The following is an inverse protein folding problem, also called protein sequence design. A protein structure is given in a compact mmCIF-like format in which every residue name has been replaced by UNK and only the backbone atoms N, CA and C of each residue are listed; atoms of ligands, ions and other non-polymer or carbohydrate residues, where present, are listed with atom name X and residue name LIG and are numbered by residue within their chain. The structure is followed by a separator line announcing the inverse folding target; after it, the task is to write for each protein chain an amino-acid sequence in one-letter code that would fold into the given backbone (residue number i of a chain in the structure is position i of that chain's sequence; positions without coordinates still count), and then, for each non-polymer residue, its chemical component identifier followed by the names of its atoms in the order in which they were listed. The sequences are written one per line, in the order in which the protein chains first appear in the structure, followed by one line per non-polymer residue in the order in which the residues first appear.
data_IF_809080945458
#
_entry.id   IF_809080945458
#
_cell.length_a   1.000
_cell.length_b   1.000
_cell.length_c   1.000
_cell.angle_alpha   90.00
_cell.angle_beta   90.00
_cell.angle_gamma   90.00
#
_symmetry.space_group_name_H-M   'P 1'
#
loop_
_entity.id
_entity.type
_entity.pdbx_description
1 polymer ?
#
# COMPACT_ATOMS: atom_id res chain seq x y z
N UNK A 1 38.05 20.86 -2.34
CA UNK A 1 37.84 20.47 -1.39
C UNK A 1 37.36 19.09 -0.98
N UNK A 2 37.87 18.16 -0.84
CA UNK A 2 37.53 16.86 -0.86
C UNK A 2 36.57 16.33 0.00
N UNK A 3 35.39 16.15 -0.59
CA UNK A 3 34.75 15.52 0.42
C UNK A 3 34.84 14.30 1.49
N UNK A 4 34.30 13.99 2.32
CA UNK A 4 34.97 12.90 2.73
C UNK A 4 33.86 11.64 2.20
N UNK A 5 35.36 10.43 1.70
CA UNK A 5 34.39 9.56 1.18
C UNK A 5 33.56 8.87 2.01
N UNK A 6 32.27 9.02 2.62
CA UNK A 6 31.67 8.36 3.29
C UNK A 6 31.50 7.13 2.98
N UNK A 7 31.95 5.73 3.43
CA UNK A 7 31.34 4.69 2.59
C UNK A 7 30.16 4.29 3.30
N UNK A 8 29.04 4.17 2.22
CA UNK A 8 27.57 4.25 2.69
C UNK A 8 27.69 2.37 3.24
N UNK A 9 27.21 2.25 4.16
CA UNK A 9 26.97 0.95 5.18
C UNK A 9 26.09 0.11 4.33
N UNK A 10 26.78 -0.49 3.13
CA UNK A 10 25.76 -1.69 2.32
C UNK A 10 25.31 -2.44 2.45
N UNK A 11 26.02 -3.59 3.98
CA UNK A 11 25.24 -4.03 4.49
C UNK A 11 23.81 -4.40 4.89
N UNK A 12 23.83 -2.66 5.67
CA UNK A 12 22.77 -2.13 6.49
C UNK A 12 21.61 -1.97 5.61
N UNK A 13 22.04 -1.72 4.15
CA UNK A 13 20.86 -1.03 3.32
C UNK A 13 20.50 -2.42 2.64
N UNK A 14 21.09 -3.26 2.35
CA UNK A 14 21.42 -4.45 2.04
C UNK A 14 19.75 -5.13 2.42
N UNK A 15 20.48 -5.49 3.88
CA UNK A 15 19.37 -5.53 5.03
C UNK A 15 17.89 -5.31 5.24
N UNK A 16 17.64 -3.90 5.14
CA UNK A 16 16.74 -3.23 5.29
C UNK A 16 15.85 -3.21 3.54
N UNK A 17 16.93 -3.87 2.63
CA UNK A 17 15.73 -3.70 1.37
C UNK A 17 15.08 -5.57 1.74
N UNK A 18 15.74 -6.43 2.03
CA UNK A 18 15.29 -7.50 2.59
C UNK A 18 14.32 -7.38 3.03
N UNK A 19 13.99 -6.58 3.83
CA UNK A 19 13.04 -6.46 5.18
C UNK A 19 12.28 -5.82 4.78
N UNK A 20 12.43 -5.24 3.83
CA UNK A 20 10.98 -4.24 3.16
C UNK A 20 10.16 -5.34 2.16
N UNK A 21 11.36 -6.18 1.32
CA UNK A 21 10.79 -7.27 0.64
C UNK A 21 9.27 -8.39 1.12
N UNK A 22 10.10 -8.18 2.32
CA UNK A 22 9.62 -9.54 3.28
C UNK A 22 8.47 -8.77 3.74
N UNK A 23 8.13 -7.75 4.38
CA UNK A 23 7.28 -6.91 4.77
C UNK A 23 5.94 -6.58 3.41
N UNK A 24 6.74 -6.60 1.76
CA UNK A 24 5.60 -5.87 0.95
C UNK A 24 5.00 -7.69 0.55
N UNK A 25 5.96 -8.54 0.61
CA UNK A 25 5.23 -10.78 0.55
C UNK A 25 4.30 -10.30 1.33
N UNK A 26 4.46 -10.17 3.03
CA UNK A 26 3.83 -10.89 4.20
C UNK A 26 2.29 -9.84 3.95
N UNK A 27 2.35 -8.42 3.52
CA UNK A 27 1.22 -7.30 3.64
C UNK A 27 0.48 -7.94 2.23
N UNK A 28 1.13 -8.23 1.34
CA UNK A 28 0.11 -8.17 -0.15
C UNK A 28 0.08 -10.01 0.44
N UNK A 29 0.22 -11.42 0.86
CA UNK A 29 -0.28 -12.52 1.26
C UNK A 29 -1.80 -11.92 2.14
N UNK A 30 -0.79 -11.15 3.53
CA UNK A 30 -2.04 -11.11 4.21
C UNK A 30 -3.63 -10.04 3.60
N UNK A 31 -3.31 -9.46 2.50
CA UNK A 31 -4.44 -8.61 1.76
C UNK A 31 -4.79 -9.92 1.43
N UNK A 32 -4.40 -10.72 0.55
CA UNK A 32 -5.14 -12.00 -0.48
C UNK A 32 -5.79 -12.64 0.26
N UNK A 33 -5.03 -13.09 1.56
CA UNK A 33 -5.63 -14.29 2.37
C UNK A 33 -7.00 -13.44 3.34
N UNK A 34 -6.76 -12.24 3.54
CA UNK A 34 -7.86 -11.23 4.49
C UNK A 34 -9.05 -10.93 3.92
N UNK A 35 -8.50 -10.25 2.72
CA UNK A 35 -9.61 -9.42 1.88
C UNK A 35 -9.37 -9.99 0.44
N UNK A 36 -8.78 -10.68 -0.18
CA UNK A 36 -9.04 -11.13 -1.57
C UNK A 36 -8.66 -10.09 -2.63
N UNK A 37 -8.18 -10.98 -4.01
CA UNK A 37 -8.02 -9.48 -5.08
C UNK A 37 -9.69 -9.67 -6.04
N UNK A 38 -10.68 -9.95 -5.46
CA UNK A 38 -11.67 -10.07 -6.46
C UNK A 38 -12.93 -9.35 -5.37
N UNK A 39 -14.39 -8.40 -6.09
CA UNK A 39 -15.05 -7.25 -5.83
C UNK A 39 -15.75 -7.86 -4.45
N UNK A 40 -16.12 -9.64 -5.19
CA UNK A 40 -17.12 -9.88 -4.12
C UNK A 40 -16.17 -9.89 -2.30
N UNK A 41 -14.79 -10.71 -2.70
CA UNK A 41 -14.39 -10.59 -1.43
C UNK A 41 -14.06 -9.25 -0.50
N UNK A 42 -13.76 -8.02 -1.33
CA UNK A 42 -13.59 -7.07 -1.00
C UNK A 42 -14.71 -6.48 -0.31
N UNK A 43 -16.27 -6.85 -0.77
CA UNK A 43 -17.47 -6.45 -0.25
C UNK A 43 -17.62 -7.27 1.26
N UNK A 44 -17.36 -8.45 1.03
CA UNK A 44 -17.85 -9.22 2.07
C UNK A 44 -16.62 -9.03 3.17
N UNK A 45 -15.50 -8.51 3.51
CA UNK A 45 -14.36 -8.40 4.47
C UNK A 45 -15.25 -7.09 4.87
N UNK A 46 -15.51 -5.81 3.77
CA UNK A 46 -16.32 -4.73 4.57
C UNK A 46 -17.67 -4.70 4.82
N UNK A 47 -18.22 -5.06 4.45
CA UNK A 47 -19.55 -5.18 4.66
C UNK A 47 -20.39 -6.00 5.03
N UNK A 48 -19.53 -7.43 5.03
CA UNK A 48 -20.19 -8.77 5.53
C UNK A 48 -20.73 -9.67 4.51
N UNK A 49 -21.04 -10.79 5.68
CA UNK A 49 -21.63 -11.87 3.94
C UNK A 49 -22.59 -11.63 3.44
N UNK A 50 -23.84 -11.49 4.73
CA UNK A 50 -24.99 -10.83 3.83
C UNK A 50 -25.25 -9.56 2.92
N UNK A 51 -24.51 -8.69 2.48
CA UNK A 51 -24.72 -7.43 2.11
C UNK A 51 -23.80 -8.52 0.60
N UNK A 52 -22.68 -9.08 0.90
CA UNK A 52 -22.20 -9.94 -0.43
C UNK A 52 -23.12 -10.87 -1.00
N UNK A 53 -23.88 -11.42 -0.11
CA UNK A 53 -24.87 -12.15 -1.09
C UNK A 53 -26.04 -12.03 -1.49
N UNK A 54 -26.33 -10.36 -1.17
CA UNK A 54 -27.19 -9.73 -1.84
C UNK A 54 -26.63 -9.24 -2.86
N UNK A 55 -26.07 -8.90 -3.25
CA UNK A 55 -25.13 -8.57 -4.36
C UNK A 55 -24.35 -9.46 -5.52
N UNK A 56 -23.70 -10.45 -5.18
CA UNK A 56 -22.89 -11.63 -5.54
C UNK A 56 -23.91 -12.99 -5.14
N UNK A 57 -25.03 -13.59 -5.57
CA UNK A 57 -25.50 -14.92 -4.50
C UNK A 57 -24.38 -16.32 -4.87
N UNK A 58 -24.17 -16.17 -5.82
CA UNK A 58 -22.88 -17.25 -6.57
C UNK A 58 -21.52 -17.21 -5.37
N UNK A 59 -21.67 -17.80 -4.59
CA UNK A 59 -19.95 -18.29 -3.95
C UNK A 59 -20.14 -18.55 -2.74
N UNK A 60 -19.37 -19.22 -1.98
CA UNK A 60 -19.40 -19.68 -0.42
C UNK A 60 -19.39 -18.72 0.80
N UNK A 61 -20.14 -19.11 1.39
CA UNK A 61 -20.64 -17.82 2.88
C UNK A 61 -19.34 -18.14 3.47
N UNK A 62 -18.78 -17.01 3.94
CA UNK A 62 -17.92 -17.15 5.12
C UNK A 62 -18.22 -16.76 5.97
N UNK A 63 -19.45 -16.29 6.48
CA UNK A 63 -20.21 -15.49 7.81
C UNK A 63 -19.49 -14.88 8.26
N UNK A 64 -18.78 -13.71 7.40
CA UNK A 64 -18.10 -12.38 8.07
C UNK A 64 -19.45 -11.53 8.11
N UNK A 65 -19.16 -11.03 10.00
CA UNK A 65 -19.22 -9.87 9.93
C UNK A 65 -19.09 -8.36 9.26
N UNK A 66 -19.99 -7.31 9.36
CA UNK A 66 -19.54 -5.98 8.89
C UNK A 66 -18.43 -5.62 9.79
N UNK A 67 -17.83 -4.78 9.47
CA UNK A 67 -16.60 -3.98 9.96
C UNK A 67 -17.13 -2.73 10.71
N UNK A 68 -16.57 -2.19 11.58
CA UNK A 68 -16.93 -1.75 12.30
C UNK A 68 -15.93 -0.05 12.34
N UNK A 69 -16.63 0.90 12.43
CA UNK A 69 -15.60 2.20 12.00
C UNK A 69 -14.26 2.09 13.02
N UNK A 70 -14.65 1.40 14.40
CA UNK A 70 -13.58 1.01 15.19
C UNK A 70 -12.27 -0.05 14.35
N UNK A 71 -12.78 -0.45 14.06
CA UNK A 71 -11.98 -1.56 14.05
C UNK A 71 -11.38 -1.37 12.47
N UNK A 72 -11.82 -0.99 11.57
CA UNK A 72 -11.18 -0.26 10.37
C UNK A 72 -9.98 0.98 10.87
N UNK A 73 -10.69 1.88 11.94
CA UNK A 73 -9.28 2.63 12.31
C UNK A 73 -8.31 1.97 13.07
N UNK A 74 -8.61 1.12 13.75
CA UNK A 74 -7.16 0.26 14.59
C UNK A 74 -6.48 -0.56 13.49
N UNK A 75 -6.90 -0.75 12.19
CA UNK A 75 -6.30 -1.20 10.94
C UNK A 75 -5.34 -0.36 10.14
N UNK A 76 -6.56 1.01 10.04
CA UNK A 76 -5.67 2.19 9.31
C UNK A 76 -4.74 2.85 10.41
N UNK A 77 -4.55 2.86 11.61
CA UNK A 77 -3.61 3.48 11.87
C UNK A 77 -2.34 2.84 11.59
N UNK A 78 -2.11 1.47 12.29
CA UNK A 78 -1.26 0.37 11.95
C UNK A 78 -0.03 0.56 10.51
N UNK A 79 -1.69 0.98 9.08
CA UNK A 79 -1.11 0.79 8.40
C UNK A 79 -0.25 2.55 8.11
N UNK A 80 -1.28 3.63 8.62
CA UNK A 80 -0.80 4.76 8.24
C UNK A 80 0.35 5.04 9.02
N UNK A 81 0.84 4.41 10.17
CA UNK A 81 2.41 4.26 10.95
C UNK A 81 3.81 3.14 9.76
N UNK A 82 3.26 2.22 9.72
CA UNK A 82 3.77 1.09 8.94
C UNK A 82 4.30 2.00 7.33
N UNK A 83 3.42 2.44 6.57
CA UNK A 83 3.79 3.18 5.41
C UNK A 83 4.28 4.61 5.85
N UNK A 84 4.17 5.22 6.16
CA UNK A 84 4.72 6.30 6.70
C UNK A 84 6.03 6.83 7.03
N UNK A 85 6.70 5.44 7.89
CA UNK A 85 8.13 5.05 8.56
C UNK A 85 8.69 4.83 6.74
N UNK A 86 7.87 3.78 6.16
CA UNK A 86 8.38 3.09 5.39
C UNK A 86 8.97 4.11 4.30
N UNK A 87 7.59 4.67 3.82
CA UNK A 87 7.74 5.91 3.10
C UNK A 87 9.06 7.05 3.05
N UNK A 88 9.03 7.36 4.34
CA UNK A 88 9.91 8.54 5.03
C UNK A 88 11.51 7.87 5.33
N UNK A 89 11.83 6.62 5.29
CA UNK A 89 13.66 5.98 5.16
C UNK A 89 13.53 5.74 3.63
N UNK A 90 12.64 5.17 2.36
CA UNK A 90 12.79 5.44 1.29
C UNK A 90 13.17 6.86 0.80
N UNK A 91 12.34 7.60 0.92
CA UNK A 91 12.70 9.25 1.02
C UNK A 91 14.29 9.23 1.04
N UNK A 92 14.39 9.34 2.40
CA UNK A 92 15.12 9.70 3.16
C UNK A 92 17.03 8.86 2.18
N UNK A 93 16.57 7.89 1.99
CA UNK A 93 17.54 7.36 0.80
C UNK A 93 17.69 7.38 -0.26
N UNK A 94 16.73 7.68 -0.98
CA UNK A 94 16.68 8.01 -2.47
C UNK A 94 17.11 9.24 -2.17
N UNK A 95 17.21 10.50 -1.51
CA UNK A 95 17.19 12.41 -1.46
C UNK A 95 18.77 11.74 -0.64
N UNK A 96 19.39 11.38 -0.09
CA UNK A 96 20.67 10.62 0.28
C UNK A 96 22.02 10.55 -1.01
N UNK A 97 21.04 9.18 -1.53
CA UNK A 97 22.05 8.93 -2.91
C UNK A 97 21.88 9.82 -3.94
N UNK A 98 20.85 10.70 -4.33
CA UNK A 98 21.06 11.46 -5.48
C UNK A 98 21.22 12.74 -5.44
N UNK A 99 22.31 12.96 -4.02
CA UNK A 99 22.75 14.05 -4.02
C UNK A 99 21.63 15.52 -4.10
N UNK A 100 20.53 15.37 -3.63
CA UNK A 100 19.40 16.36 -3.94
C UNK A 100 19.26 16.66 -5.21
N UNK A 101 19.84 16.78 -6.59
CA UNK A 101 19.67 17.17 -7.45
C UNK A 101 18.27 16.27 -8.45
N UNK A 102 17.43 15.57 -8.07
CA UNK A 102 16.17 14.89 -8.76
C UNK A 102 15.02 15.27 -9.02
N UNK A 103 14.68 16.37 -9.13
CA UNK A 103 13.27 16.87 -9.15
C UNK A 103 12.09 15.49 -9.21
N UNK A 104 12.44 14.79 -10.31
CA UNK A 104 11.53 13.81 -10.60
C UNK A 104 11.29 12.56 -9.81
N UNK A 105 12.65 12.27 -8.90
CA UNK A 105 13.03 11.66 -8.18
C UNK A 105 11.56 12.42 -6.44
N UNK A 106 11.78 13.44 -6.77
CA UNK A 106 10.79 13.83 -5.02
C UNK A 106 9.22 14.01 -5.74
N UNK A 107 8.87 14.37 -6.78
CA UNK A 107 7.49 14.04 -7.45
C UNK A 107 7.03 12.53 -7.34
N UNK A 108 7.75 11.38 -7.85
CA UNK A 108 7.73 10.17 -7.35
C UNK A 108 7.31 9.76 -6.19
N UNK A 109 7.92 10.31 -5.31
CA UNK A 109 8.17 9.77 -4.06
C UNK A 109 6.70 10.56 -3.49
N UNK A 110 6.26 11.76 -3.93
CA UNK A 110 4.92 12.52 -3.66
C UNK A 110 3.97 11.71 -3.69
N UNK A 111 3.88 11.23 -5.49
CA UNK A 111 3.17 10.13 -5.75
C UNK A 111 2.97 8.60 -5.11
N UNK A 112 4.41 8.21 -4.33
CA UNK A 112 4.20 7.25 -3.42
C UNK A 112 3.45 7.44 -2.19
N UNK A 113 3.79 8.40 -1.47
CA UNK A 113 2.78 8.72 -0.26
C UNK A 113 1.62 9.32 -0.52
N UNK A 114 1.04 9.74 -1.55
CA UNK A 114 -0.29 9.99 -1.82
C UNK A 114 -1.27 8.29 -2.01
N UNK A 115 -0.36 7.84 -3.27
CA UNK A 115 -0.98 6.29 -3.48
C UNK A 115 -1.10 5.40 -1.80
N UNK A 116 -0.30 5.66 -1.40
CA UNK A 116 -0.09 5.01 0.14
C UNK A 116 -1.30 5.42 1.21
N UNK A 117 -1.48 6.82 1.34
CA UNK A 117 -2.44 7.46 1.95
C UNK A 117 -4.31 7.20 1.39
N UNK A 118 -4.19 7.10 -0.02
CA UNK A 118 -5.58 6.21 -0.63
C UNK A 118 -5.26 5.31 -0.69
N UNK A 119 -4.72 4.14 -0.47
CA UNK A 119 -4.55 2.65 -0.04
C UNK A 119 -5.69 2.55 1.16
N UNK A 120 -5.03 3.68 2.49
CA UNK A 120 -6.19 3.70 3.42
C UNK A 120 -7.14 3.91 3.63
N UNK A 121 -7.50 5.02 2.56
CA UNK A 121 -8.70 6.01 2.54
C UNK A 121 -9.58 5.41 2.01
N UNK A 122 -9.24 4.44 0.86
CA UNK A 122 -9.95 3.69 -0.16
C UNK A 122 -11.31 2.58 0.72
N UNK A 123 -10.42 2.01 2.10
CA UNK A 123 -11.33 1.17 3.15
C UNK A 123 -12.27 1.71 3.69
N UNK A 124 -12.07 3.10 3.92
CA UNK A 124 -12.82 4.17 4.66
C UNK A 124 -14.31 4.33 3.44
N UNK A 125 -13.90 4.56 2.58
CA UNK A 125 -14.80 4.72 0.99
C UNK A 125 -15.64 3.12 1.31
N UNK A 126 -15.42 2.04 0.81
CA UNK A 126 -16.16 1.27 0.56
C UNK A 126 -17.33 0.64 2.09
N UNK A 127 -16.30 1.32 3.23
CA UNK A 127 -17.54 1.06 4.17
C UNK A 127 -18.50 2.48 4.20
N UNK A 128 -18.37 3.49 3.82
CA UNK A 128 -18.91 4.50 3.79
C UNK A 128 -20.11 4.17 2.70
N UNK A 129 -19.82 3.74 1.93
CA UNK A 129 -20.63 3.03 0.99
C UNK A 129 -21.75 2.45 1.52
N UNK A 130 -21.33 0.98 2.48
CA UNK A 130 -22.60 0.52 3.44
C UNK A 130 -23.45 1.38 4.28
N UNK A 131 -22.77 1.83 4.87
CA UNK A 131 -24.08 3.59 5.16
C UNK A 131 -24.59 4.00 4.64
N UNK A 132 -24.18 4.78 3.09
CA UNK A 132 -25.27 4.72 2.28
C UNK A 132 -25.97 3.89 1.41
N UNK A 133 -26.04 2.42 1.71
CA UNK A 133 -27.10 1.58 1.02
C UNK A 133 -27.88 1.34 2.08
N UNK A 134 -28.03 1.60 3.43
CA UNK A 134 -28.61 1.61 4.23
C UNK A 134 -29.52 3.19 4.62
N UNK A 135 -29.17 4.22 3.81
CA UNK A 135 -29.70 4.84 3.88
C UNK A 135 -30.66 5.47 2.35
N UNK A 136 -30.20 4.55 1.41
CA UNK A 136 -30.64 5.57 -0.05
C UNK A 136 -31.17 4.13 -0.70
N UNK A 137 -30.99 2.83 0.07
CA UNK A 137 -31.49 2.08 -0.97
C UNK A 137 -31.18 1.33 -2.26
N UNK A 138 -29.31 2.03 -2.49
CA UNK A 138 -29.04 2.24 -4.01
C UNK A 138 -27.74 1.36 -3.61
N UNK A 139 -27.32 0.89 -4.40
CA UNK A 139 -26.31 -0.76 -4.39
C UNK A 139 -25.39 -0.70 -5.56
N UNK A 140 -25.36 0.57 -6.94
CA UNK A 140 -24.76 0.79 -8.02
C UNK A 140 -23.75 1.25 -8.01
N UNK A 141 -22.80 1.52 -6.97
CA UNK A 141 -21.71 2.59 -6.90
C UNK A 141 -20.65 1.20 -6.23
N UNK A 142 -21.50 0.43 -5.65
CA UNK A 142 -20.57 -0.46 -4.09
C UNK A 142 -19.66 -1.06 -4.94
N UNK A 143 -19.68 -1.84 -6.08
CA UNK A 143 -18.73 -3.14 -6.67
C UNK A 143 -17.72 -1.89 -7.19
N UNK A 144 -17.86 -0.57 -8.00
CA UNK A 144 -17.11 0.32 -8.15
C UNK A 144 -15.95 0.50 -7.06
N UNK A 145 -16.92 0.75 -6.30
CA UNK A 145 -15.72 1.39 -5.05
C UNK A 145 -14.76 -0.03 -4.33
N UNK A 146 -15.35 -1.30 -4.76
CA UNK A 146 -13.92 -2.10 -4.38
C UNK A 146 -13.26 -2.26 -5.09
N UNK A 147 -13.42 -2.02 -6.72
CA UNK A 147 -12.74 -2.17 -7.80
C UNK A 147 -11.29 -1.15 -7.54
N UNK A 148 -11.94 0.05 -6.89
CA UNK A 148 -10.86 1.52 -6.43
C UNK A 148 -10.35 0.74 -5.62
N UNK A 149 -10.48 0.08 -4.73
CA UNK A 149 -9.70 -0.45 -3.60
C UNK A 149 -8.64 -1.28 -3.76
N UNK A 150 -8.88 -2.45 -4.68
CA UNK A 150 -8.18 -3.03 -5.77
C UNK A 150 -7.35 -2.49 -6.49
N UNK A 151 -7.59 -1.99 -7.25
CA UNK A 151 -7.19 -0.84 -7.96
C UNK A 151 -5.77 0.04 -7.36
N UNK A 152 -6.25 0.83 -6.33
CA UNK A 152 -5.13 1.46 -5.31
C UNK A 152 -4.14 0.62 -4.57
N UNK A 153 -4.48 -1.00 -3.92
CA UNK A 153 -3.49 -1.47 -3.57
C UNK A 153 -2.39 -2.02 -4.44
N UNK A 154 -3.41 -2.43 -5.84
CA UNK A 154 -1.90 -2.50 -6.94
C UNK A 154 -1.14 -1.90 -7.29
N UNK A 155 -1.84 -0.31 -7.45
CA UNK A 155 -0.95 1.09 -7.95
C UNK A 155 0.12 1.36 -6.62
N UNK A 156 -0.65 1.18 -5.52
CA UNK A 156 0.71 1.20 -3.90
C UNK A 156 1.31 0.51 -4.25
N UNK A 157 1.29 -1.01 -4.76
CA UNK A 157 2.52 -1.75 -4.13
C UNK A 157 3.63 -2.28 -5.38
N UNK A 158 2.57 -1.64 -6.50
CA UNK A 158 3.55 -2.10 -7.74
C UNK A 158 4.63 -0.60 -7.78
N UNK A 159 4.02 1.04 -7.06
CA UNK A 159 4.93 1.55 -7.12
C UNK A 159 5.86 1.38 -5.92
N UNK A 160 5.56 0.72 -4.96
CA UNK A 160 6.87 0.34 -4.11
C UNK A 160 8.08 -0.42 -4.08
N UNK A 161 7.66 -1.63 -5.35
CA UNK A 161 8.54 -2.35 -5.82
C UNK A 161 9.38 -1.72 -6.97
N UNK A 162 8.37 -0.52 -7.67
CA UNK A 162 9.62 0.56 -8.33
C UNK A 162 10.52 1.29 -7.66
N UNK A 163 9.99 1.54 -6.53
CA UNK A 163 11.31 2.26 -5.56
C UNK A 163 11.96 1.15 -5.11
N UNK A 164 12.01 0.22 -4.51
CA UNK A 164 12.71 -0.69 -4.52
C UNK A 164 14.14 -0.97 -5.35
N UNK A 165 13.18 -1.30 -6.78
CA UNK A 165 14.15 -1.68 -8.05
C UNK A 165 15.38 -0.23 -8.38
N UNK A 166 14.86 0.77 -7.88
CA UNK A 166 15.22 1.87 -8.28
C UNK A 166 16.28 2.62 -6.90
N UNK A 167 16.03 2.10 -5.76
CA UNK A 167 17.34 2.47 -4.61
C UNK A 167 18.08 1.50 -4.99
N UNK A 168 17.74 -0.18 -5.06
CA UNK A 168 19.18 -0.95 -5.75
C UNK A 168 19.73 -0.87 -6.94
N UNK A 169 18.85 0.41 -8.21
CA UNK A 169 19.67 0.25 -9.26
C UNK A 169 21.38 1.23 -8.45
N UNK A 170 20.79 2.29 -7.44
CA UNK A 170 21.43 3.27 -7.32
C UNK A 170 22.69 2.96 -6.79
N UNK A 171 22.60 1.79 -5.33
CA UNK A 171 23.23 1.68 -4.78
C UNK A 171 24.13 0.92 -5.82
N UNK A 172 24.17 0.26 -7.01
CA UNK A 172 24.80 -0.69 -7.90
C UNK A 172 25.63 0.41 -8.56
N UNK A 173 24.93 1.35 -8.97
CA UNK A 173 25.91 2.38 -9.78
C UNK A 173 26.82 3.39 -9.36
N UNK A 174 26.53 3.42 -7.44
CA UNK A 174 27.47 3.84 -6.97
C UNK A 174 28.49 2.98 -6.80
N UNK A 175 28.46 1.66 -6.57
CA UNK A 175 29.42 0.84 -6.35
C UNK A 175 30.30 0.28 -7.84
N UNK A 176 29.36 0.77 -8.44
CA UNK A 176 30.39 0.78 -10.10
C UNK A 176 31.44 2.14 -10.67
N UNK A 177 31.16 3.42 -9.91
CA UNK A 177 31.76 4.50 -10.25
C UNK A 177 33.16 4.40 -9.47
N UNK A 178 33.06 4.03 -8.26
CA UNK A 178 34.38 3.30 -7.18
C UNK A 178 35.85 2.93 -8.04
N UNK A 179 35.75 2.20 -9.47
CA UNK A 179 36.89 1.42 -10.19
C UNK A 179 37.26 2.32 -11.22
#
# INVERSE_FOLDING_TARGET
MNRPIVRTPTPAIGLYLILVLLLLISGALLFYWKIGFSIPDVLEYYLGSETRLQLYPEGPDRFMRPRTLRGLSEIAFAHFLAFGTLIFILTHFAHSLSGGRHGHLRRFLTVLFLSGALEVVSGYLVYAGAVLIRWTGTHEWIPLLAAVRIAVFVLFYGMLLICIGWVIRLLYSENAGEH
#
